data_IF_003052693575
#
_entry.id   IF_003052693575
#
_cell.length_a   1.000
_cell.length_b   1.000
_cell.length_c   1.000
_cell.angle_alpha   90.00
_cell.angle_beta   90.00
_cell.angle_gamma   90.00
#
_symmetry.space_group_name_H-M   'P 1'
#
loop_
_entity.id
_entity.type
_entity.pdbx_description
1 polymer ?
#
# COMPACT_ATOMS: atom_id res chain seq x y z
N UNK A 1 -15.10 36.29 28.74
CA UNK A 1 -13.91 35.48 28.64
C UNK A 1 -13.35 34.73 29.79
N UNK A 2 -13.03 35.41 30.98
CA UNK A 2 -12.48 34.83 32.80
C UNK A 2 -13.73 34.01 32.68
N UNK A 3 -15.17 34.06 32.78
CA UNK A 3 -15.75 33.30 33.77
C UNK A 3 -16.45 31.95 33.01
N UNK A 4 -16.08 31.82 31.50
CA UNK A 4 -15.74 30.63 30.66
C UNK A 4 -14.57 29.33 30.67
N UNK A 5 -13.68 30.28 30.90
CA UNK A 5 -12.24 29.87 31.44
C UNK A 5 -12.27 28.82 32.50
N UNK A 6 -12.77 29.55 33.58
CA UNK A 6 -13.26 29.09 34.73
C UNK A 6 -14.10 27.80 34.84
N UNK A 7 -14.91 28.03 34.00
CA UNK A 7 -16.29 27.01 33.81
C UNK A 7 -16.04 25.54 33.38
N UNK A 8 -14.52 25.63 31.98
CA UNK A 8 -14.08 25.27 31.51
C UNK A 8 -12.94 24.31 32.37
N UNK A 9 -12.07 24.73 33.34
CA UNK A 9 -11.54 24.53 34.52
C UNK A 9 -12.29 23.49 35.41
N UNK A 10 -13.38 24.16 36.04
CA UNK A 10 -14.23 23.17 36.80
C UNK A 10 -14.19 21.82 36.16
N UNK A 11 -15.00 22.22 34.90
CA UNK A 11 -15.81 20.75 34.41
C UNK A 11 -13.98 19.84 33.86
N UNK A 12 -13.23 20.30 33.91
CA UNK A 12 -12.14 19.50 33.80
C UNK A 12 -11.25 18.79 35.43
N UNK A 13 -11.47 19.70 36.36
CA UNK A 13 -11.25 19.17 37.63
C UNK A 13 -12.27 17.78 38.56
N UNK A 14 -13.69 18.31 37.96
CA UNK A 14 -14.72 17.25 38.31
C UNK A 14 -14.67 15.79 37.60
N UNK A 15 -13.50 15.45 36.58
CA UNK A 15 -13.39 14.60 35.38
C UNK A 15 -11.89 14.19 36.22
N UNK A 16 -10.87 14.79 36.64
CA UNK A 16 -9.57 13.64 37.32
C UNK A 16 -9.47 14.04 38.35
N UNK A 17 -9.81 14.17 39.64
CA UNK A 17 -10.39 14.09 40.76
C UNK A 17 -8.97 15.20 41.59
N UNK A 18 -8.81 15.93 40.86
CA UNK A 18 -7.71 16.70 41.78
C UNK A 18 -8.36 18.55 42.30
N UNK A 19 -7.51 18.65 43.23
CA UNK A 19 -8.66 19.91 43.71
C UNK A 19 -8.06 21.37 42.92
N UNK A 20 -8.94 22.18 42.99
CA UNK A 20 -8.67 23.01 41.88
C UNK A 20 -7.79 24.02 42.48
N UNK A 21 -6.84 24.34 43.41
CA UNK A 21 -6.04 24.65 43.95
C UNK A 21 -4.84 24.07 44.21
N UNK A 22 -5.05 22.73 43.47
CA UNK A 22 -3.50 22.03 43.23
C UNK A 22 -3.45 22.25 41.45
N UNK A 23 -4.42 22.38 40.84
CA UNK A 23 -4.14 22.53 39.63
C UNK A 23 -3.67 24.18 39.26
N UNK A 24 -4.40 25.01 39.92
CA UNK A 24 -4.11 26.91 40.03
C UNK A 24 -2.52 26.72 40.75
N UNK A 25 -1.83 25.99 41.37
CA UNK A 25 -0.49 26.22 41.48
C UNK A 25 0.45 25.68 40.83
N UNK A 26 -0.38 24.32 39.75
CA UNK A 26 0.89 23.78 38.80
C UNK A 26 1.05 24.59 37.79
N UNK A 27 -0.36 25.20 36.92
CA UNK A 27 -0.41 26.22 36.11
C UNK A 27 0.25 27.73 36.36
N UNK A 28 0.40 27.83 37.34
CA UNK A 28 1.28 29.18 38.04
C UNK A 28 2.97 28.86 37.91
N UNK A 29 3.10 27.34 38.41
CA UNK A 29 4.03 27.64 38.45
C UNK A 29 5.06 27.33 37.03
N UNK A 30 3.90 26.58 36.35
CA UNK A 30 4.49 26.86 34.71
C UNK A 30 4.80 27.79 33.72
N UNK A 31 3.75 28.34 34.31
CA UNK A 31 3.75 30.02 33.59
C UNK A 31 4.79 31.06 34.26
N UNK A 32 4.91 30.85 35.56
CA UNK A 32 6.63 31.04 35.61
C UNK A 32 7.38 30.70 35.25
N UNK A 33 7.69 29.07 35.38
CA UNK A 33 8.75 28.68 34.56
C UNK A 33 9.19 29.19 33.08
N UNK A 34 7.95 29.07 32.30
CA UNK A 34 7.89 29.71 30.96
C UNK A 34 8.28 31.27 30.45
N UNK A 35 9.00 31.95 32.04
CA UNK A 35 9.27 33.26 31.91
C UNK A 35 10.44 33.67 32.14
N UNK A 36 11.29 32.71 32.06
CA UNK A 36 12.64 32.65 32.39
C UNK A 36 13.75 32.15 31.21
N UNK A 37 13.48 31.90 30.00
CA UNK A 37 14.49 31.30 29.08
C UNK A 37 14.31 31.25 27.68
N UNK A 38 14.99 32.78 26.87
CA UNK A 38 14.45 33.61 26.56
C UNK A 38 14.54 32.57 24.55
N UNK A 39 15.27 32.02 24.32
CA UNK A 39 16.33 31.25 22.85
C UNK A 39 15.39 30.36 22.61
N UNK A 40 15.40 29.33 23.65
CA UNK A 40 14.98 28.04 22.94
C UNK A 40 13.41 28.13 23.11
N UNK A 41 12.38 28.56 24.37
CA UNK A 41 11.28 28.91 24.02
C UNK A 41 10.65 29.62 22.70
N UNK A 42 11.32 30.19 21.77
CA UNK A 42 11.01 30.83 20.72
C UNK A 42 10.78 30.01 19.19
N UNK A 43 11.91 28.67 19.80
CA UNK A 43 11.46 27.56 18.48
C UNK A 43 11.14 26.38 19.50
N UNK A 44 10.37 26.33 20.46
CA UNK A 44 9.40 25.31 20.90
C UNK A 44 8.17 26.01 20.94
N UNK A 45 8.32 26.85 21.14
CA UNK A 45 6.41 27.70 20.70
C UNK A 45 6.39 27.63 18.97
N UNK A 46 7.12 28.05 18.06
CA UNK A 46 7.08 27.78 16.95
C UNK A 46 6.39 26.11 15.91
N UNK A 47 7.37 25.29 17.21
CA UNK A 47 7.01 23.74 16.87
C UNK A 47 5.72 23.43 17.02
N UNK A 48 5.08 24.07 18.94
CA UNK A 48 4.10 24.07 19.19
C UNK A 48 2.74 24.70 18.33
N UNK A 49 3.12 25.78 17.78
CA UNK A 49 2.17 26.55 16.64
C UNK A 49 2.16 26.06 15.68
N UNK A 50 3.49 25.12 15.14
CA UNK A 50 3.08 24.31 13.75
C UNK A 50 1.38 23.13 13.51
N UNK A 51 0.75 23.44 12.49
CA UNK A 51 -0.35 22.55 12.51
C UNK A 51 0.10 21.13 12.00
N UNK A 52 1.08 20.77 11.81
CA UNK A 52 1.60 19.18 11.24
C UNK A 52 2.98 19.20 11.99
N UNK A 53 2.66 18.35 12.98
CA UNK A 53 3.60 18.06 14.32
C UNK A 53 4.77 16.65 13.59
N UNK A 54 4.10 16.36 13.16
CA UNK A 54 5.17 14.95 12.45
C UNK A 54 5.44 15.26 11.44
N UNK A 55 4.63 16.25 10.23
CA UNK A 55 5.49 16.11 8.81
C UNK A 55 6.90 17.07 9.17
N UNK A 56 6.20 18.22 9.72
CA UNK A 56 7.14 19.21 10.39
C UNK A 56 8.67 18.11 11.20
N UNK A 57 8.34 17.74 11.44
CA UNK A 57 9.60 16.43 12.66
C UNK A 57 10.09 15.70 11.30
N UNK A 58 9.52 15.31 10.25
CA UNK A 58 10.37 14.68 9.31
C UNK A 58 10.96 15.53 8.13
N UNK A 59 10.52 16.72 7.85
CA UNK A 59 11.70 18.19 7.70
C UNK A 59 12.78 18.27 8.06
N UNK A 60 12.36 18.06 9.56
CA UNK A 60 13.46 18.69 10.35
C UNK A 60 14.44 16.92 10.44
N UNK A 61 14.30 16.16 10.37
CA UNK A 61 15.02 14.78 10.20
C UNK A 61 15.58 14.55 9.17
N UNK A 62 15.05 15.20 8.00
CA UNK A 62 15.80 15.33 6.70
C UNK A 62 16.43 16.82 6.22
N UNK A 63 16.72 17.49 6.79
CA UNK A 63 17.31 18.75 6.85
C UNK A 63 19.17 18.52 6.66
N UNK A 64 19.15 17.31 7.96
CA UNK A 64 20.81 16.96 7.26
C UNK A 64 21.13 15.72 6.82
N UNK A 65 19.60 14.73 6.33
CA UNK A 65 19.60 13.94 6.26
C UNK A 65 21.08 13.31 4.59
N UNK A 66 21.52 12.53 4.96
CA UNK A 66 22.55 11.73 3.80
C UNK A 66 22.09 10.50 3.06
N UNK A 67 21.83 10.62 2.11
CA UNK A 67 21.20 9.31 1.00
C UNK A 67 22.17 8.10 1.64
N UNK A 68 21.52 7.08 1.98
CA UNK A 68 22.08 5.55 2.49
C UNK A 68 23.05 5.09 0.87
N UNK A 69 23.75 4.15 0.98
CA UNK A 69 24.48 3.54 0.07
C UNK A 69 23.51 2.41 -0.44
N UNK A 70 23.09 2.92 -1.87
CA UNK A 70 21.98 1.36 -2.32
C UNK A 70 22.94 0.30 -3.33
N UNK A 71 22.85 -1.12 -3.06
CA UNK A 71 23.38 -2.08 -3.19
C UNK A 71 21.81 -2.71 -4.78
N UNK A 72 22.29 -1.79 -5.98
CA UNK A 72 22.11 -1.79 -6.96
C UNK A 72 22.40 -3.41 -8.06
N UNK A 73 23.53 -3.77 -7.66
CA UNK A 73 24.07 -4.67 -8.56
C UNK A 73 22.83 -6.18 -8.35
N UNK A 74 22.17 -6.18 -8.79
CA UNK A 74 21.33 -7.26 -8.34
C UNK A 74 20.07 -7.58 -9.73
N UNK A 75 19.39 -8.26 -9.69
CA UNK A 75 18.60 -8.92 -10.87
C UNK A 75 17.19 -9.39 -10.10
N UNK A 76 16.05 -9.38 -10.97
CA UNK A 76 15.11 -9.78 -10.28
C UNK A 76 14.33 -10.95 -10.17
N UNK A 77 15.40 -12.18 -10.41
CA UNK A 77 15.27 -13.30 -10.09
C UNK A 77 16.48 -13.53 -9.01
N UNK A 78 17.68 -12.99 -8.79
CA UNK A 78 18.21 -12.91 -7.34
C UNK A 78 17.25 -12.28 -6.26
N UNK A 79 17.02 -11.43 -6.43
CA UNK A 79 16.48 -10.94 -5.44
C UNK A 79 14.76 -12.02 -4.93
N UNK A 80 14.19 -12.48 -5.32
CA UNK A 80 13.25 -13.16 -5.12
C UNK A 80 13.39 -14.31 -4.44
N UNK A 81 15.19 -15.25 -4.81
CA UNK A 81 15.72 -16.27 -4.29
C UNK A 81 15.94 -15.59 -2.89
N UNK A 82 16.67 -14.50 -2.79
CA UNK A 82 17.21 -13.77 -1.52
C UNK A 82 16.60 -13.61 -0.85
N UNK A 83 15.43 -13.06 -1.28
CA UNK A 83 13.88 -12.59 -0.31
C UNK A 83 13.29 -13.88 0.58
N UNK A 84 12.69 -14.93 -0.34
CA UNK A 84 12.42 -16.58 0.29
C UNK A 84 13.84 -16.91 1.16
N UNK A 85 14.75 -17.26 1.01
CA UNK A 85 15.47 -17.50 1.83
C UNK A 85 16.02 -16.33 2.92
N UNK A 86 15.79 -15.19 3.33
CA UNK A 86 15.50 -14.37 4.21
C UNK A 86 14.20 -14.54 5.13
N UNK A 87 12.97 -14.72 4.42
CA UNK A 87 12.08 -14.83 5.13
C UNK A 87 11.96 -16.37 5.57
N UNK A 88 12.87 -17.60 4.76
CA UNK A 88 12.67 -18.65 5.92
C UNK A 88 14.04 -18.54 6.64
N UNK A 89 14.84 -17.86 6.83
CA UNK A 89 15.94 -18.43 7.61
C UNK A 89 15.62 -17.13 9.12
N UNK A 90 15.28 -15.72 8.67
CA UNK A 90 15.54 -14.79 9.52
C UNK A 90 14.02 -14.96 10.72
N UNK A 91 12.76 -15.33 10.18
CA UNK A 91 11.44 -14.88 10.36
C UNK A 91 10.76 -16.63 10.42
N UNK A 92 11.42 -17.71 10.22
CA UNK A 92 10.48 -19.26 10.11
C UNK A 92 9.35 -19.06 9.46
N UNK A 93 10.03 -18.03 8.28
CA UNK A 93 8.29 -18.00 7.47
C UNK A 93 8.74 -18.45 5.57
N UNK A 94 7.85 -19.56 5.47
CA UNK A 94 8.19 -20.54 4.38
C UNK A 94 7.22 -20.25 3.35
N UNK A 95 7.56 -19.59 2.15
CA UNK A 95 6.87 -18.99 0.74
C UNK A 95 7.56 -20.19 -0.24
N UNK A 96 6.75 -20.29 -0.86
CA UNK A 96 6.75 -20.76 -2.79
C UNK A 96 7.59 -19.87 -3.34
N UNK A 97 8.21 -20.04 -4.20
CA UNK A 97 9.32 -19.21 -4.87
C UNK A 97 8.62 -18.53 -6.05
N UNK A 98 7.68 -19.28 -6.31
CA UNK A 98 6.30 -18.44 -7.37
C UNK A 98 5.51 -17.74 -6.42
N UNK A 99 5.29 -17.45 -5.44
CA UNK A 99 4.49 -16.65 -4.72
C UNK A 99 5.11 -14.90 -4.42
N UNK A 100 6.69 -15.80 -4.10
CA UNK A 100 7.64 -13.96 -4.33
C UNK A 100 7.81 -14.03 -5.59
N UNK A 101 7.69 -14.32 -6.61
CA UNK A 101 7.65 -13.66 -7.82
C UNK A 101 6.42 -13.33 -8.41
N UNK A 102 5.36 -13.31 -8.07
CA UNK A 102 4.22 -12.91 -8.28
C UNK A 102 3.99 -11.88 -7.55
N UNK A 103 5.04 -11.73 -6.28
CA UNK A 103 4.62 -10.69 -5.60
C UNK A 103 5.76 -9.33 -6.24
N UNK A 104 7.01 -9.58 -6.22
CA UNK A 104 8.24 -8.74 -7.16
C UNK A 104 7.06 -8.31 -8.49
N UNK A 105 6.83 -9.53 -9.18
CA UNK A 105 6.47 -8.76 -9.94
C UNK A 105 5.07 -7.91 -9.99
N UNK A 106 4.24 -8.76 -9.18
CA UNK A 106 3.30 -7.47 -9.00
C UNK A 106 3.45 -5.96 -8.32
N UNK A 107 4.41 -5.75 -7.92
CA UNK A 107 4.89 -4.35 -7.30
C UNK A 107 4.98 -3.25 -8.56
N UNK A 108 5.71 -4.31 -9.78
CA UNK A 108 6.22 -3.50 -10.94
C UNK A 108 4.59 -3.37 -11.78
N UNK A 109 3.77 -3.82 -11.72
CA UNK A 109 2.01 -4.01 -12.32
C UNK A 109 1.21 -2.79 -11.70
N UNK A 110 0.78 -2.59 -10.35
CA UNK A 110 0.22 -1.70 -9.36
C UNK A 110 0.92 -1.54 -8.17
N UNK A 111 0.64 -0.16 -7.82
CA UNK A 111 0.87 0.43 -6.50
C UNK A 111 0.27 0.15 -5.68
N UNK A 112 -1.13 -0.90 -5.53
CA UNK A 112 -2.23 -1.74 -4.62
C UNK A 112 -2.16 -3.43 -5.06
N UNK A 113 -1.73 -3.97 -4.12
CA UNK A 113 -1.45 -5.21 -3.76
C UNK A 113 -2.57 -6.15 -2.91
N UNK A 114 -3.48 -7.12 -3.10
CA UNK A 114 -4.54 -7.88 -2.27
C UNK A 114 -3.63 -9.51 -2.37
N UNK A 115 -3.25 -9.26 -0.84
CA UNK A 115 -2.69 -10.57 0.18
C UNK A 115 -4.47 -10.73 -0.01
N UNK A 116 -4.85 -12.06 -0.25
CA UNK A 116 -5.81 -12.82 0.49
C UNK A 116 -6.23 -14.35 0.46
N UNK A 117 -6.59 -14.85 0.87
CA UNK A 117 -6.62 -16.54 1.75
C UNK A 117 -7.32 -16.93 2.86
N UNK A 118 -6.98 -17.81 3.42
CA UNK A 118 -7.14 -18.10 4.64
C UNK A 118 -6.65 -17.85 5.98
N UNK A 119 -6.95 -17.72 6.76
CA UNK A 119 -6.39 -17.43 7.91
C UNK A 119 -4.83 -17.86 8.26
N UNK A 120 -3.82 -17.49 8.81
CA UNK A 120 -2.31 -17.94 9.43
C UNK A 120 -1.67 -18.35 7.99
N UNK A 121 -2.01 -18.13 7.12
CA UNK A 121 -0.82 -18.22 5.77
C UNK A 121 -0.01 -17.19 5.73
N UNK A 122 0.05 -15.93 6.56
CA UNK A 122 1.40 -15.76 6.27
C UNK A 122 1.06 -13.95 5.53
N UNK A 123 -0.28 -13.68 5.29
CA UNK A 123 -0.19 -13.14 4.67
C UNK A 123 0.16 -11.13 5.25
N UNK A 124 0.10 -11.08 5.94
CA UNK A 124 0.71 -9.57 7.46
C UNK A 124 2.20 -9.76 6.79
N UNK A 125 2.54 -11.11 7.11
CA UNK A 125 3.93 -11.90 7.63
C UNK A 125 4.70 -11.30 6.12
N UNK A 126 4.38 -11.62 5.14
CA UNK A 126 4.93 -11.29 3.86
C UNK A 126 5.33 -9.62 3.47
N UNK A 127 4.57 -8.60 3.30
CA UNK A 127 4.84 -7.57 2.85
C UNK A 127 5.54 -6.75 4.45
N UNK A 128 5.61 -7.52 5.79
CA UNK A 128 6.26 -7.14 6.62
C UNK A 128 8.19 -7.53 6.61
N UNK A 129 8.19 -9.07 6.09
CA UNK A 129 9.77 -9.46 5.71
C UNK A 129 10.14 -8.45 4.57
N UNK A 130 9.17 -8.22 3.39
CA UNK A 130 9.83 -7.56 2.66
C UNK A 130 10.25 -6.35 3.29
N UNK A 131 9.98 -5.44 4.25
CA UNK A 131 10.47 -4.21 4.32
C UNK A 131 11.69 -5.00 5.17
N UNK A 132 11.80 -5.51 5.63
CA UNK A 132 13.18 -6.21 6.62
C UNK A 132 14.29 -6.25 5.62
N UNK A 133 13.51 -7.11 4.51
CA UNK A 133 14.84 -7.28 3.55
C UNK A 133 15.47 -6.17 3.02
N UNK A 134 14.38 -5.47 2.78
CA UNK A 134 14.94 -4.31 2.01
C UNK A 134 15.28 -2.84 2.35
N UNK A 135 15.61 -3.06 4.49
CA UNK A 135 16.22 -2.32 5.19
C UNK A 135 15.14 -1.09 5.29
N UNK A 136 14.15 -1.26 5.00
CA UNK A 136 13.07 -0.21 5.18
C UNK A 136 11.38 -0.83 5.96
N UNK A 137 11.52 -0.58 7.14
CA UNK A 137 10.58 -1.36 7.59
C UNK A 137 8.66 -0.59 7.16
N UNK A 138 8.17 -1.98 6.62
CA UNK A 138 6.84 -1.51 6.71
C UNK A 138 6.23 -0.93 7.61
N UNK A 139 5.17 -0.46 7.15
CA UNK A 139 4.37 0.54 7.84
C UNK A 139 2.97 -0.10 8.10
N UNK A 140 1.94 -0.66 9.69
CA UNK A 140 1.32 -1.16 9.16
C UNK A 140 -0.21 -0.44 10.25
N UNK A 141 -0.84 -0.20 9.65
CA UNK A 141 -2.24 0.23 9.34
C UNK A 141 -2.94 -0.53 9.63
N UNK A 142 -3.55 -1.12 10.79
CA UNK A 142 -4.44 -2.21 11.11
C UNK A 142 -6.20 -1.35 10.75
N UNK A 143 -6.40 -1.88 9.69
CA UNK A 143 -8.09 -1.50 9.38
C UNK A 143 -8.90 -1.94 10.70
N UNK A 144 -9.82 -0.73 11.20
CA UNK A 144 -10.37 -0.83 12.24
C UNK A 144 -12.08 -0.68 11.60
N UNK A 145 -13.54 -1.45 12.06
CA UNK A 145 -14.79 -1.90 11.54
C UNK A 145 -15.36 -0.12 11.33
N UNK A 146 -14.97 0.87 12.89
CA UNK A 146 -15.07 2.02 12.28
C UNK A 146 -14.59 2.74 11.35
N UNK A 147 -13.73 2.64 10.28
CA UNK A 147 -13.18 3.63 9.51
C UNK A 147 -14.40 3.40 8.14
N UNK A 148 -14.66 4.50 7.43
CA UNK A 148 -15.46 5.31 6.98
C UNK A 148 -15.32 5.94 5.76
N UNK A 149 -14.30 6.96 6.29
CA UNK A 149 -13.76 8.06 5.23
C UNK A 149 -12.09 8.35 5.11
N UNK A 150 -11.81 8.45 4.55
CA UNK A 150 -10.22 9.37 4.41
C UNK A 150 -9.43 9.72 5.12
N UNK A 151 -10.27 10.28 6.47
CA UNK A 151 -9.66 10.62 7.63
C UNK A 151 -9.25 9.92 8.33
N UNK A 152 -9.77 8.55 8.58
CA UNK A 152 -8.70 7.03 9.25
C UNK A 152 -7.64 6.87 8.83
N UNK A 153 -7.30 7.29 7.59
CA UNK A 153 -6.11 6.88 6.63
C UNK A 153 -4.99 8.06 6.38
N UNK A 154 -5.43 9.30 6.43
CA UNK A 154 -4.37 10.18 6.07
C UNK A 154 -4.36 11.34 7.70
N UNK A 155 -5.71 11.25 8.38
CA UNK A 155 -5.57 12.28 9.37
C UNK A 155 -6.69 13.45 9.13
N UNK A 156 -6.87 14.06 9.68
CA UNK A 156 -7.82 15.54 9.52
C UNK A 156 -7.42 16.59 10.35
N UNK A 157 -7.78 18.09 9.82
CA UNK A 157 -7.73 18.76 10.85
C UNK A 157 -9.04 19.37 11.38
N UNK A 158 -8.05 19.72 12.74
CA UNK A 158 -9.27 19.88 13.86
C UNK A 158 -9.21 21.35 14.22
N UNK A 159 -10.19 21.93 14.00
CA UNK A 159 -10.76 23.14 13.67
C UNK A 159 -10.82 23.87 15.17
N UNK A 160 -10.84 23.40 16.21
CA UNK A 160 -10.70 23.69 17.87
C UNK A 160 -8.97 24.01 18.52
N UNK A 161 -8.21 23.00 18.21
CA UNK A 161 -7.24 22.76 18.12
C UNK A 161 -6.11 23.87 16.73
N UNK A 162 -6.91 23.54 16.04
CA UNK A 162 -5.92 24.22 14.80
C UNK A 162 -4.52 23.49 14.75
N UNK A 163 -4.64 22.06 15.20
CA UNK A 163 -3.76 21.39 14.86
C UNK A 163 -4.42 20.17 13.64
N UNK A 164 -3.66 19.98 12.64
CA UNK A 164 -3.70 18.48 11.99
C UNK A 164 -3.43 16.73 12.70
N UNK A 165 -4.00 16.04 12.83
CA UNK A 165 -4.39 15.07 13.47
C UNK A 165 -3.50 13.76 12.89
N UNK A 166 -2.63 13.96 12.08
CA UNK A 166 -1.64 12.97 11.53
C UNK A 166 -1.86 11.67 11.31
N UNK A 167 -2.30 10.82 10.83
CA UNK A 167 -2.06 9.32 10.87
C UNK A 167 -0.30 8.70 10.88
N UNK A 168 0.32 7.68 10.86
CA UNK A 168 1.49 7.33 10.78
C UNK A 168 1.32 7.02 8.92
N UNK A 169 0.12 6.36 8.47
CA UNK A 169 0.34 6.33 7.03
C UNK A 169 0.62 7.31 6.08
N UNK A 170 0.26 9.08 6.62
CA UNK A 170 0.35 10.41 6.32
C UNK A 170 1.73 10.02 6.71
N UNK A 171 2.00 10.33 7.44
CA UNK A 171 3.74 10.37 8.00
C UNK A 171 4.62 9.63 6.66
N UNK A 172 4.53 8.25 6.75
CA UNK A 172 5.20 7.79 5.99
C UNK A 172 5.13 7.63 4.54
N UNK A 173 4.22 8.23 3.88
CA UNK A 173 3.63 8.87 2.37
C UNK A 173 4.70 9.92 2.64
N UNK A 174 4.58 10.96 3.37
CA UNK A 174 5.08 12.37 3.74
C UNK A 174 6.73 12.02 3.35
N UNK A 175 7.20 10.86 4.47
CA UNK A 175 8.86 10.03 5.12
C UNK A 175 8.96 9.83 3.32
N UNK A 176 8.73 9.36 2.30
CA UNK A 176 8.90 8.33 0.91
C UNK A 176 9.28 9.46 -0.20
N UNK A 177 8.81 10.96 0.32
CA UNK A 177 9.32 11.96 -0.54
C UNK A 177 10.77 12.72 -0.51
N UNK A 178 11.21 11.77 0.48
CA UNK A 178 12.70 12.48 0.98
C UNK A 178 13.74 11.41 0.35
N UNK A 179 13.49 10.21 0.46
CA UNK A 179 14.41 9.03 -0.16
C UNK A 179 14.04 8.16 -1.27
N UNK A 180 14.72 7.50 -2.16
CA UNK A 180 14.67 6.25 -2.51
C UNK A 180 14.47 5.03 -2.41
N UNK A 181 14.09 4.72 -0.70
CA UNK A 181 13.76 3.73 -0.51
C UNK A 181 12.55 2.92 -1.37
N UNK A 182 12.18 1.72 -0.76
CA UNK A 182 10.88 0.93 -1.42
C UNK A 182 10.24 0.70 -0.33
N UNK A 183 8.81 2.19 -0.19
CA UNK A 183 8.04 2.57 0.85
C UNK A 183 6.78 1.25 0.70
N UNK A 184 6.52 0.36 1.93
CA UNK A 184 5.18 -0.62 1.95
C UNK A 184 4.45 -0.20 3.09
N UNK A 185 3.40 -0.07 2.49
CA UNK A 185 2.13 0.33 3.58
C UNK A 185 1.53 -0.84 3.51
N UNK A 186 1.26 -1.46 4.29
CA UNK A 186 0.58 -2.73 5.09
C UNK A 186 -0.71 -2.66 5.78
N UNK A 187 -1.82 -2.37 5.03
CA UNK A 187 -3.28 -2.01 5.32
C UNK A 187 -4.12 -3.75 5.82
N UNK A 188 -3.69 -3.65 6.99
CA UNK A 188 -3.64 -4.97 7.23
C UNK A 188 -5.27 -5.03 7.84
N UNK A 189 -6.16 -6.63 7.00
CA UNK A 189 -7.52 -6.84 7.64
C UNK A 189 -8.15 -5.40 6.72
N UNK A 190 -7.92 -5.26 5.70
CA UNK A 190 -8.73 -4.14 4.86
C UNK A 190 -10.22 -4.73 4.52
N UNK A 191 -10.35 -5.63 4.68
CA UNK A 191 -12.07 -5.78 4.18
C UNK A 191 -12.77 -5.47 5.68
N UNK A 192 -12.33 -5.57 6.52
CA UNK A 192 -13.13 -5.57 7.95
C UNK A 192 -14.06 -4.35 8.11
N UNK A 193 -13.63 -2.88 7.11
CA UNK A 193 -14.29 -1.85 6.86
C UNK A 193 -14.46 -1.66 5.21
N UNK A 194 -15.39 -1.02 4.93
CA UNK A 194 -15.64 -0.64 3.61
C UNK A 194 -14.08 0.48 2.68
N UNK A 195 -13.50 -0.87 2.59
CA UNK A 195 -12.45 -0.48 1.47
C UNK A 195 -12.99 0.80 0.33
N UNK A 196 -13.71 0.51 0.27
CA UNK A 196 -14.03 2.00 -1.33
C UNK A 196 -15.08 3.33 -0.70
N UNK A 197 -14.70 3.25 0.13
CA UNK A 197 -15.36 4.33 1.53
C UNK A 197 -13.59 5.13 1.85
N UNK A 198 -13.00 4.25 2.91
CA UNK A 198 -11.40 5.02 3.50
C UNK A 198 -10.57 5.03 2.37
N UNK A 199 -10.11 4.25 1.00
CA UNK A 199 -9.71 4.37 0.33
C UNK A 199 -9.79 4.82 -0.98
N UNK A 200 -10.76 5.63 -1.09
CA UNK A 200 -11.41 5.80 -2.30
C UNK A 200 -10.80 6.77 -2.90
N UNK A 201 -10.60 7.86 -2.36
CA UNK A 201 -9.19 8.92 -3.00
C UNK A 201 -8.13 8.55 -3.52
N UNK A 202 -7.50 7.23 -2.65
CA UNK A 202 -6.11 6.70 -3.11
C UNK A 202 -6.53 5.37 -4.48
N UNK A 203 -7.78 4.90 -4.78
CA UNK A 203 -8.21 4.16 -6.22
C UNK A 203 -7.99 5.10 -7.06
N UNK A 204 -8.59 6.14 -7.03
CA UNK A 204 -8.51 7.59 -7.91
C UNK A 204 -7.30 8.27 -7.97
N UNK A 205 -6.83 8.42 -7.34
CA UNK A 205 -4.92 9.11 -7.68
C UNK A 205 -4.38 8.12 -8.05
N UNK A 206 -4.25 7.02 -7.93
CA UNK A 206 -3.31 5.78 -8.20
C UNK A 206 -3.55 5.48 -9.81
N UNK A 207 -5.15 5.49 -10.25
CA UNK A 207 -5.18 5.62 -11.77
C UNK A 207 -4.83 6.26 -12.74
N UNK A 208 -4.48 7.56 -12.09
CA UNK A 208 -3.76 8.78 -12.53
C UNK A 208 -2.70 8.28 -13.80
N UNK A 209 -3.18 8.67 -14.93
CA UNK A 209 -1.54 8.22 -15.86
C UNK A 209 -0.31 8.75 -15.84
N UNK A 210 -0.56 10.21 -15.27
CA UNK A 210 1.01 11.18 -14.63
C UNK A 210 0.63 10.67 -13.30
N UNK A 211 2.02 10.17 -12.72
CA UNK A 211 2.44 10.39 -11.68
C UNK A 211 2.61 11.53 -10.97
N UNK A 212 2.58 12.69 -11.99
CA UNK A 212 3.00 14.15 -11.14
C UNK A 212 1.76 14.64 -10.79
N UNK A 213 0.73 14.21 -11.71
CA UNK A 213 -0.80 14.32 -10.87
C UNK A 213 -1.41 13.77 -9.81
N UNK A 214 -0.49 12.72 -9.39
CA UNK A 214 -1.06 11.78 -8.09
C UNK A 214 -1.17 12.75 -6.55
N UNK A 215 -1.86 13.57 -6.02
CA UNK A 215 -1.73 14.46 -5.04
C UNK A 215 -3.15 14.33 -3.95
N UNK A 216 -3.05 14.28 -3.34
CA UNK A 216 -4.18 14.70 -1.71
C UNK A 216 -4.28 16.12 -1.57
N UNK A 217 -5.79 16.42 -1.31
CA UNK A 217 -5.92 17.50 -0.51
C UNK A 217 -5.70 17.53 0.47
N UNK A 218 -4.71 17.83 1.80
CA UNK A 218 -4.67 17.94 3.28
C UNK A 218 -5.40 19.04 3.92
N UNK A 219 -5.07 20.26 3.14
CA UNK A 219 -5.75 21.71 3.51
C UNK A 219 -6.39 22.40 2.58
N UNK A 220 -7.25 23.01 2.85
CA UNK A 220 -7.51 24.23 1.96
C UNK A 220 -6.87 24.99 1.19
N UNK A 221 -5.72 25.55 2.34
CA UNK A 221 -4.62 26.27 1.92
C UNK A 221 -3.33 26.19 2.81
N UNK A 222 -2.19 26.91 2.42
CA UNK A 222 -1.20 26.69 2.78
C UNK A 222 -0.72 28.11 4.52
N UNK A 223 -0.41 27.48 5.02
CA UNK A 223 0.03 28.57 6.33
C UNK A 223 1.86 28.47 6.19
N UNK A 224 2.09 29.65 6.99
CA UNK A 224 3.25 29.80 7.51
C UNK A 224 4.02 28.97 8.12
N UNK A 225 4.92 28.29 7.64
CA UNK A 225 5.35 27.07 8.62
C UNK A 225 4.74 25.63 8.20
N UNK A 226 3.56 25.70 7.33
CA UNK A 226 3.97 24.08 6.55
C UNK A 226 4.39 23.46 6.34
N UNK A 227 4.45 22.22 6.60
CA UNK A 227 5.74 20.68 6.16
C UNK A 227 6.16 21.11 4.31
N UNK A 228 6.92 21.11 4.03
CA UNK A 228 7.93 21.52 2.78
C UNK A 228 7.57 20.98 1.63
N UNK A 229 7.38 20.13 1.58
CA UNK A 229 6.26 18.78 0.64
C UNK A 229 4.85 19.56 0.77
N UNK A 230 3.84 20.00 1.18
CA UNK A 230 2.95 20.43 0.75
C UNK A 230 2.56 21.92 0.37
N UNK A 231 2.07 21.52 -1.00
CA UNK A 231 1.95 22.80 -1.78
C UNK A 231 0.58 22.80 -1.71
N UNK A 232 0.39 24.14 -1.50
CA UNK A 232 -1.28 24.78 -1.66
C UNK A 232 -1.71 23.41 -0.86
N UNK A 233 -1.49 23.10 0.06
CA UNK A 233 -2.82 22.43 0.89
C UNK A 233 -2.32 20.56 0.41
N UNK A 234 -1.81 20.91 -0.63
CA UNK A 234 -2.28 19.10 -1.35
C UNK A 234 -0.42 19.02 -1.35
N UNK A 235 -0.09 17.46 -0.93
CA UNK A 235 0.60 16.66 -0.53
C UNK A 235 0.78 15.75 -1.97
N UNK A 236 1.66 15.64 -2.80
CA UNK A 236 2.11 14.93 -3.94
C UNK A 236 2.47 13.22 -3.32
N UNK A 237 1.62 12.41 -3.44
CA UNK A 237 2.17 10.82 -3.29
C UNK A 237 3.14 10.52 -4.29
N UNK A 238 4.34 10.00 -3.35
CA UNK A 238 5.40 9.76 -4.32
C UNK A 238 5.26 8.17 -4.81
N UNK A 239 6.18 7.89 -5.76
CA UNK A 239 5.73 6.92 -6.68
C UNK A 239 6.61 5.74 -5.83
N UNK A 240 7.20 5.60 -4.91
CA UNK A 240 8.12 4.55 -4.33
C UNK A 240 7.25 3.74 -2.92
N UNK A 241 5.98 3.95 -2.93
CA UNK A 241 4.92 3.77 -2.06
C UNK A 241 3.73 2.81 -2.62
N UNK A 242 4.03 1.49 -2.05
CA UNK A 242 3.52 0.35 -2.22
C UNK A 242 1.97 0.22 -1.19
N UNK A 243 1.08 -0.11 -1.13
CA UNK A 243 0.30 -0.34 -0.43
C UNK A 243 -0.55 -2.23 -0.50
N UNK A 244 -0.29 -2.39 0.61
CA UNK A 244 -0.33 -4.19 0.42
C UNK A 244 -1.50 -4.11 1.64
N UNK A 245 -2.90 -5.05 0.55
CA UNK A 245 -4.04 -4.80 1.53
C UNK A 245 -3.99 -6.77 1.88
N UNK A 246 -4.26 -6.80 3.15
CA UNK A 246 -4.66 -8.25 3.61
C UNK A 246 -6.12 -8.71 3.70
N UNK A 247 -6.69 -9.44 3.26
CA UNK A 247 -7.83 -9.88 2.76
C UNK A 247 -8.41 -10.98 3.92
N UNK A 248 -8.97 -11.71 4.69
CA UNK A 248 -9.62 -12.95 5.08
C UNK A 248 -10.86 -12.93 4.41
N UNK A 249 -10.99 -14.41 4.21
CA UNK A 249 -12.40 -14.54 3.40
C UNK A 249 -13.22 -15.37 3.99
N UNK A 250 -13.77 -15.23 5.19
CA UNK A 250 -14.57 -15.00 6.29
C UNK A 250 -15.89 -14.73 6.19
N UNK A 251 -16.88 -14.97 6.87
CA UNK A 251 -18.16 -14.25 6.79
C UNK A 251 -18.05 -13.22 7.50
N UNK A 252 -16.99 -12.73 8.32
CA UNK A 252 -17.49 -11.70 9.35
C UNK A 252 -16.92 -10.42 8.78
N UNK A 253 -16.43 -10.57 7.47
CA UNK A 253 -16.04 -9.19 7.31
C UNK A 253 -17.01 -8.79 5.67
N UNK A 254 -16.48 -7.77 5.50
CA UNK A 254 -17.17 -7.04 4.00
C UNK A 254 -16.03 -7.87 2.71
N UNK A 255 -17.21 -7.71 1.47
CA UNK A 255 -17.00 -8.18 0.46
C UNK A 255 -16.05 -7.17 -0.39
N UNK A 256 -15.17 -7.13 -1.14
CA UNK A 256 -14.52 -5.96 -1.66
C UNK A 256 -14.92 -5.98 -3.17
N UNK A 257 -15.28 -5.42 -3.00
CA UNK A 257 -15.74 -4.77 -5.00
C UNK A 257 -14.56 -4.68 -6.19
N UNK A 258 -15.78 -4.69 -7.18
CA UNK A 258 -14.33 -5.11 -8.78
C UNK A 258 -13.94 -4.02 -8.49
N UNK A 259 -14.26 -2.89 -8.26
CA UNK A 259 -13.44 -1.96 -8.24
C UNK A 259 -12.14 -1.31 -7.72
N UNK A 260 -12.05 -2.27 -6.52
CA UNK A 260 -10.84 -2.25 -5.62
C UNK A 260 -9.89 -3.70 -6.36
N UNK A 261 -10.20 -4.82 -6.89
CA UNK A 261 -9.78 -5.89 -7.75
C UNK A 261 -9.22 -5.32 -8.74
N UNK A 262 -10.08 -4.66 -9.71
CA UNK A 262 -9.33 -4.08 -11.21
C UNK A 262 -8.54 -3.02 -10.64
N UNK A 263 -7.96 -2.48 -9.89
CA UNK A 263 -6.91 -1.91 -9.43
C UNK A 263 -5.71 -2.37 -8.70
N UNK A 264 -6.03 -3.52 -8.17
CA UNK A 264 -5.00 -4.37 -7.47
C UNK A 264 -4.71 -5.30 -8.28
N UNK A 265 -2.95 -5.59 -7.47
CA UNK A 265 -2.60 -6.90 -7.85
C UNK A 265 -2.81 -8.07 -7.30
N UNK A 266 -3.79 -9.17 -7.23
CA UNK A 266 -4.12 -10.00 -6.17
C UNK A 266 -3.19 -11.17 -6.11
N UNK A 267 -2.75 -11.87 -5.01
CA UNK A 267 -2.24 -12.74 -4.73
C UNK A 267 -3.04 -13.79 -3.55
N UNK A 268 -3.18 -14.87 -4.03
CA UNK A 268 -3.92 -15.90 -3.23
C UNK A 268 -2.70 -16.57 -2.64
N UNK A 269 -3.09 -16.87 -1.17
CA UNK A 269 -2.75 -17.38 0.21
C UNK A 269 -3.63 -18.62 0.56
N UNK A 270 -3.75 -19.12 -0.21
CA UNK A 270 -4.89 -20.64 0.57
C UNK A 270 -3.89 -21.52 1.21
N UNK A 271 -2.63 -21.80 1.14
CA UNK A 271 -2.06 -22.79 2.08
C UNK A 271 -0.87 -22.18 3.05
N UNK A 272 -0.33 -23.29 3.65
CA UNK A 272 0.71 -22.79 4.51
C UNK A 272 2.36 -23.02 3.68
N UNK A 273 2.78 -22.60 4.40
CA UNK A 273 4.31 -23.18 3.18
C UNK A 273 5.22 -24.11 4.26
N UNK A 274 5.26 -24.90 3.11
CA UNK A 274 5.94 -26.13 3.34
C UNK A 274 7.64 -25.43 3.86
N UNK A 275 8.31 -26.36 5.20
CA UNK A 275 9.33 -25.89 5.79
C UNK A 275 10.30 -26.78 4.71
N UNK A 276 11.29 -25.54 4.17
CA UNK A 276 11.94 -26.07 3.72
C UNK A 276 14.07 -25.23 4.54
N UNK A 277 15.25 -26.21 4.05
CA UNK A 277 16.63 -25.69 4.24
C UNK A 277 17.07 -24.37 3.56
N UNK A 278 16.84 -23.62 3.43
CA UNK A 278 17.65 -21.83 2.84
C UNK A 278 19.42 -21.64 3.53
N UNK A 279 19.51 -20.78 2.62
CA UNK A 279 21.18 -20.58 3.00
C UNK A 279 20.54 -19.29 3.61
N UNK A 280 21.87 -18.55 4.39
CA UNK A 280 22.08 -17.19 5.37
C UNK A 280 22.09 -16.50 4.53
N UNK A 281 20.86 -15.83 4.54
CA UNK A 281 21.04 -14.46 3.15
C UNK A 281 20.50 -13.06 4.26
N UNK A 282 21.21 -12.14 3.66
CA UNK A 282 21.81 -10.67 4.23
C UNK A 282 20.45 -9.81 3.30
N UNK A 283 19.97 -8.75 4.15
CA UNK A 283 19.54 -7.85 3.78
C UNK A 283 19.92 -7.30 2.38
N UNK A 284 18.95 -6.59 1.26
CA UNK A 284 19.53 -5.72 0.14
C UNK A 284 19.06 -4.45 0.45
N UNK A 285 19.75 -3.38 0.29
CA UNK A 285 18.89 -1.84 0.38
C UNK A 285 19.01 -1.88 -1.40
N UNK A 286 17.95 -1.80 -1.57
CA UNK A 286 17.45 -1.56 -3.39
C UNK A 286 16.93 -0.01 -3.08
N UNK A 287 17.44 0.54 -4.48
CA UNK A 287 16.71 1.98 -4.62
C UNK A 287 15.43 1.52 -5.68
N UNK A 288 14.89 2.94 -5.34
CA UNK A 288 12.87 2.54 -6.34
C UNK A 288 13.78 2.51 -7.53
N UNK A 289 14.43 3.82 -7.88
CA UNK A 289 15.07 4.03 -8.93
C UNK A 289 15.77 2.85 -9.94
N UNK A 290 16.26 1.86 -9.34
CA UNK A 290 16.90 0.35 -9.39
C UNK A 290 15.81 -0.67 -9.76
N UNK A 291 14.70 -0.16 -8.97
CA UNK A 291 13.71 -1.30 -9.36
C UNK A 291 13.14 -0.79 -10.44
N UNK A 292 12.79 0.15 -10.41
CA UNK A 292 11.90 0.73 -11.99
C UNK A 292 12.76 0.32 -12.93
N UNK A 293 14.40 0.51 -13.15
CA UNK A 293 15.03 0.68 -14.13
C UNK A 293 15.12 -1.30 -14.63
N UNK A 294 15.35 -2.18 -13.16
CA UNK A 294 15.18 -3.52 -13.27
C UNK A 294 14.02 -4.13 -14.11
N UNK A 295 12.22 -3.31 -13.94
CA UNK A 295 11.16 -3.46 -14.50
C UNK A 295 11.05 -3.01 -16.10
N UNK A 296 11.66 -2.07 -16.25
CA UNK A 296 11.84 -1.51 -17.52
C UNK A 296 12.30 -2.10 -18.47
N UNK A 297 13.72 -2.39 -18.23
CA UNK A 297 14.66 -4.17 -18.90
C UNK A 297 13.82 -5.19 -19.14
N UNK A 298 13.15 -5.66 -17.97
CA UNK A 298 12.36 -7.06 -18.22
C UNK A 298 11.10 -6.56 -19.20
N UNK A 299 10.56 -5.44 -19.12
CA UNK A 299 9.31 -5.51 -20.08
C UNK A 299 9.77 -5.42 -21.66
N UNK A 300 11.11 -4.33 -22.04
CA UNK A 300 11.98 -4.77 -22.89
C UNK A 300 12.29 -5.90 -23.85
N UNK A 301 13.02 -6.77 -22.48
CA UNK A 301 13.52 -7.80 -22.83
C UNK A 301 12.86 -9.42 -23.13
N UNK A 302 11.65 -8.99 -22.38
CA UNK A 302 10.29 -10.15 -22.20
C UNK A 302 9.11 -9.68 -22.78
N UNK A 303 8.95 -9.10 -23.61
CA UNK A 303 7.87 -8.66 -24.32
C UNK A 303 6.50 -9.70 -24.30
N UNK A 304 5.80 -9.38 -24.12
CA UNK A 304 4.79 -10.59 -24.23
C UNK A 304 4.02 -10.54 -25.93
N UNK A 305 4.36 -11.89 -26.06
CA UNK A 305 4.31 -12.29 -27.47
C UNK A 305 3.28 -11.71 -28.71
N UNK A 306 3.15 -11.45 -29.52
CA UNK A 306 1.81 -11.40 -30.56
C UNK A 306 1.20 -12.29 -30.16
N UNK A 307 1.74 -13.71 -30.55
CA UNK A 307 0.47 -14.68 -30.85
C UNK A 307 -0.16 -14.54 -29.68
N UNK A 308 0.60 -14.64 -28.42
CA UNK A 308 -0.08 -14.44 -27.40
C UNK A 308 -1.21 -13.50 -27.12
N UNK A 309 -0.78 -12.30 -27.44
CA UNK A 309 -1.62 -11.64 -27.59
C UNK A 309 -3.14 -11.61 -27.94
N UNK A 310 -2.80 -11.93 -29.44
CA UNK A 310 -3.90 -12.33 -30.63
C UNK A 310 -4.72 -13.47 -29.41
N UNK A 311 -4.25 -14.35 -29.07
CA UNK A 311 -4.92 -15.16 -28.38
C UNK A 311 -5.83 -14.64 -27.13
N UNK A 312 -5.11 -13.65 -26.31
CA UNK A 312 -6.05 -12.61 -25.28
C UNK A 312 -7.13 -11.93 -25.89
N UNK A 313 -6.82 -11.48 -27.41
CA UNK A 313 -7.96 -11.04 -28.01
C UNK A 313 -9.14 -11.97 -28.39
N UNK A 314 -8.61 -12.58 -28.90
CA UNK A 314 -9.51 -13.59 -29.31
C UNK A 314 -10.55 -13.97 -28.36
N UNK A 315 -9.99 -14.77 -26.84
CA UNK A 315 -10.37 -14.86 -25.77
C UNK A 315 -11.70 -13.90 -24.95
N UNK A 316 -10.86 -12.17 -24.97
CA UNK A 316 -11.71 -11.37 -24.85
C UNK A 316 -13.16 -11.11 -25.53
N UNK A 317 -13.32 -10.92 -26.70
CA UNK A 317 -14.02 -11.12 -27.72
C UNK A 317 -15.47 -12.22 -27.57
N UNK A 318 -14.25 -13.27 -27.19
CA UNK A 318 -15.26 -14.62 -26.86
C UNK A 318 -16.05 -14.29 -25.47
N UNK A 319 -15.28 -14.03 -24.90
CA UNK A 319 -16.22 -14.18 -23.35
C UNK A 319 -17.28 -12.52 -23.11
N UNK A 320 -16.56 -11.61 -24.06
CA UNK A 320 -17.84 -10.31 -23.97
C UNK A 320 -19.09 -10.70 -24.28
N UNK A 321 -18.92 -11.63 -25.56
CA UNK A 321 -20.14 -11.69 -26.21
C UNK A 321 -20.76 -13.20 -25.36
N UNK A 322 -20.55 -13.54 -24.84
CA UNK A 322 -21.18 -14.95 -24.09
C UNK A 322 -21.22 -14.53 -22.83
N UNK A 323 -20.57 -13.64 -22.06
CA UNK A 323 -20.60 -13.45 -20.57
C UNK A 323 -20.87 -12.14 -20.02
N UNK A 324 -21.03 -11.46 -21.15
CA UNK A 324 -20.65 -9.96 -21.03
C UNK A 324 -19.54 -9.26 -19.92
N UNK A 325 -18.50 -10.09 -20.04
CA UNK A 325 -17.36 -9.61 -19.17
C UNK A 325 -16.24 -9.10 -20.05
N UNK A 326 -15.42 -7.92 -19.68
CA UNK A 326 -14.22 -7.44 -20.61
C UNK A 326 -12.97 -7.30 -19.96
N UNK A 327 -12.13 -7.62 -20.50
CA UNK A 327 -10.61 -7.92 -20.23
C UNK A 327 -10.44 -5.63 -19.46
N UNK A 328 -10.83 -5.12 -20.70
CA UNK A 328 -10.59 -4.07 -20.74
C UNK A 328 -9.09 -3.27 -20.81
N UNK A 329 -8.77 -2.48 -20.99
CA UNK A 329 -7.21 -1.73 -21.23
C UNK A 329 -6.82 -2.06 -19.83
N UNK A 330 -7.24 -1.48 -18.85
CA UNK A 330 -5.97 -1.49 -17.38
C UNK A 330 -5.83 -3.18 -17.41
N UNK A 331 -6.50 -3.87 -17.52
CA UNK A 331 -6.17 -5.40 -17.55
C UNK A 331 -5.05 -5.96 -18.04
N UNK A 332 -5.52 -5.23 -19.65
CA UNK A 332 -4.11 -5.80 -20.56
C UNK A 332 -2.91 -4.46 -20.50
N UNK A 333 -3.10 -3.28 -19.61
CA UNK A 333 -1.81 -2.59 -18.98
C UNK A 333 -1.08 -3.19 -18.23
N UNK A 334 -1.91 -3.88 -17.22
CA UNK A 334 -1.31 -4.48 -15.67
C UNK A 334 -0.71 -6.12 -16.28
N UNK A 335 -0.93 -6.29 -17.64
CA UNK A 335 -0.70 -7.95 -18.21
C UNK A 335 0.92 -7.57 -18.69
N UNK A 336 1.01 -6.81 -19.69
CA UNK A 336 2.13 -5.91 -20.63
C UNK A 336 3.30 -6.00 -19.42
N UNK A 337 3.13 -5.37 -18.38
CA UNK A 337 3.96 -4.85 -17.21
C UNK A 337 4.25 -6.15 -16.79
N UNK A 338 3.04 -7.11 -15.73
CA UNK A 338 3.57 -8.24 -14.93
C UNK A 338 4.11 -8.99 -15.73
N UNK A 339 3.42 -9.83 -16.72
CA UNK A 339 4.39 -10.87 -17.63
C UNK A 339 5.70 -10.67 -17.56
N UNK A 340 6.18 -9.64 -18.17
CA UNK A 340 7.89 -9.65 -18.45
C UNK A 340 8.68 -9.90 -17.10
N UNK A 341 8.10 -8.97 -15.92
CA UNK A 341 8.98 -8.30 -14.84
C UNK A 341 8.56 -10.14 -14.33
N UNK A 342 7.03 -11.03 -14.12
CA UNK A 342 7.57 -12.54 -13.78
C UNK A 342 8.44 -13.34 -14.34
N UNK A 343 8.74 -13.38 -15.85
CA UNK A 343 9.78 -13.99 -16.49
C UNK A 343 10.82 -13.43 -15.76
N UNK A 344 11.73 -12.21 -16.21
CA UNK A 344 12.56 -12.08 -15.52
C UNK A 344 12.67 -12.11 -13.71
N UNK A 345 11.57 -12.80 -13.32
CA UNK A 345 12.19 -12.96 -11.84
C UNK A 345 11.95 -14.79 -11.89
N UNK A 346 12.42 -15.39 -13.06
CA UNK A 346 12.23 -16.58 -13.48
C UNK A 346 11.04 -17.52 -13.03
N UNK A 347 10.37 -16.84 -13.92
CA UNK A 347 8.84 -17.51 -13.96
C UNK A 347 8.83 -17.77 -15.98
N UNK A 348 7.63 -18.55 -16.07
CA UNK A 348 7.13 -18.76 -17.50
C UNK A 348 6.23 -17.51 -17.81
N UNK A 349 6.00 -17.35 -19.35
CA UNK A 349 5.08 -16.46 -20.32
C UNK A 349 3.75 -17.06 -19.88
N UNK A 350 3.18 -18.59 -20.00
CA UNK A 350 1.93 -18.66 -19.92
C UNK A 350 1.84 -18.72 -18.37
N UNK A 351 2.48 -19.09 -17.42
CA UNK A 351 2.09 -18.97 -16.38
C UNK A 351 1.84 -17.55 -15.85
N UNK A 352 2.29 -16.61 -16.02
CA UNK A 352 1.97 -15.30 -16.03
C UNK A 352 0.80 -14.86 -16.58
N UNK A 353 0.67 -15.37 -17.87
CA UNK A 353 -0.66 -15.07 -18.40
C UNK A 353 -2.11 -16.09 -17.59
N UNK A 354 -1.67 -17.20 -17.47
CA UNK A 354 -2.77 -17.92 -16.65
C UNK A 354 -3.06 -17.14 -15.38
N UNK A 355 -2.21 -17.00 -14.67
CA UNK A 355 -2.37 -16.19 -13.07
C UNK A 355 -2.96 -14.49 -13.89
N UNK A 356 -2.84 -13.71 -14.23
CA UNK A 356 -3.80 -12.69 -14.86
C UNK A 356 -5.16 -12.95 -15.29
N UNK A 357 -5.47 -13.85 -16.13
CA UNK A 357 -6.64 -14.00 -16.64
C UNK A 357 -7.56 -14.89 -15.45
N UNK A 358 -6.87 -15.89 -14.47
CA UNK A 358 -7.68 -16.57 -13.14
C UNK A 358 -7.69 -15.67 -12.53
N UNK A 359 -7.10 -14.35 -12.04
CA UNK A 359 -7.28 -13.24 -10.71
C UNK A 359 -8.28 -12.58 -11.17
N UNK A 360 -7.97 -12.06 -12.62
CA UNK A 360 -8.27 -10.30 -12.88
C UNK A 360 -9.95 -10.56 -13.92
N UNK A 361 -10.11 -11.84 -15.05
CA UNK A 361 -10.94 -12.11 -16.11
C UNK A 361 -11.79 -12.98 -15.00
N UNK A 362 -11.76 -14.04 -15.14
CA UNK A 362 -12.64 -15.57 -14.43
C UNK A 362 -12.69 -15.26 -13.26
N UNK A 363 -11.95 -14.21 -12.12
CA UNK A 363 -12.70 -13.97 -10.75
C UNK A 363 -14.28 -13.29 -10.81
N UNK A 364 -14.31 -12.73 -12.03
CA UNK A 364 -15.60 -11.74 -12.56
C UNK A 364 -16.59 -12.93 -12.86
N UNK A 365 -16.22 -14.27 -12.66
CA UNK A 365 -17.55 -14.84 -12.63
C UNK A 365 -17.86 -15.38 -11.55
N UNK A 366 -17.57 -15.43 -10.27
CA UNK A 366 -17.34 -15.75 -9.43
C UNK A 366 -19.54 -14.94 -8.90
N UNK A 367 -19.24 -13.26 -9.16
CA UNK A 367 -20.50 -12.68 -9.56
C UNK A 367 -21.79 -13.20 -10.22
N UNK A 368 -21.23 -13.72 -11.95
CA UNK A 368 -22.64 -14.03 -12.46
C UNK A 368 -23.15 -14.98 -11.92
N UNK A 369 -24.84 -14.87 -12.60
CA UNK A 369 -25.68 -15.97 -12.57
C UNK A 369 -25.38 -17.31 -12.46
N UNK A 370 -24.83 -18.53 -12.47
CA UNK A 370 -24.41 -19.93 -12.36
C UNK A 370 -25.36 -20.12 -13.10
N UNK A 371 -26.84 -20.20 -13.07
CA UNK A 371 -28.30 -20.76 -13.88
C UNK A 371 -28.22 -20.00 -15.44
N UNK A 372 -27.48 -18.74 -15.32
CA UNK A 372 -27.79 -18.55 -17.20
C UNK A 372 -25.85 -18.18 -17.75
N UNK A 373 -24.70 -18.62 -16.99
CA UNK A 373 -23.64 -19.05 -17.55
C UNK A 373 -23.59 -20.38 -18.03
N UNK A 374 -23.96 -21.58 -17.11
CA UNK A 374 -23.94 -23.15 -17.05
C UNK A 374 -23.50 -23.56 -18.27
N UNK A 375 -24.75 -23.23 -19.38
CA UNK A 375 -24.35 -24.46 -20.52
C UNK A 375 -23.37 -23.25 -21.83
N UNK A 376 -22.68 -22.06 -21.10
CA UNK A 376 -21.55 -21.87 -21.96
C UNK A 376 -20.35 -22.10 -21.44
N UNK A 377 -19.97 -22.24 -20.00
CA UNK A 377 -18.78 -22.50 -19.50
C UNK A 377 -17.84 -24.10 -20.32
N UNK A 378 -18.74 -24.85 -20.71
CA UNK A 378 -18.20 -26.19 -21.32
C UNK A 378 -17.46 -25.78 -22.57
N UNK A 379 -18.03 -24.83 -23.29
CA UNK A 379 -17.86 -24.39 -24.70
C UNK A 379 -16.70 -23.56 -24.29
N UNK A 380 -16.57 -22.37 -23.45
CA UNK A 380 -15.16 -21.86 -22.82
C UNK A 380 -14.43 -22.73 -22.56
N UNK A 381 -14.22 -23.61 -22.16
CA UNK A 381 -12.92 -24.43 -21.42
C UNK A 381 -12.62 -25.21 -22.99
N UNK A 382 -13.18 -25.61 -23.63
CA UNK A 382 -13.06 -26.09 -25.03
C UNK A 382 -12.16 -24.53 -26.12
N UNK A 383 -12.67 -23.63 -25.81
CA UNK A 383 -12.13 -22.91 -26.43
C UNK A 383 -11.04 -22.53 -26.27
N UNK A 384 -11.07 -22.12 -24.84
CA UNK A 384 -9.33 -22.18 -24.27
C UNK A 384 -8.31 -23.10 -24.69
N UNK A 385 -8.76 -24.55 -24.40
CA UNK A 385 -7.84 -25.80 -24.62
C UNK A 385 -7.56 -25.44 -26.12
N UNK A 386 -8.26 -24.95 -27.22
CA UNK A 386 -7.59 -24.50 -28.53
C UNK A 386 -7.12 -23.40 -28.90
N UNK A 387 -7.21 -22.33 -28.44
CA UNK A 387 -6.47 -21.41 -27.70
C UNK A 387 -5.22 -21.34 -27.33
N UNK A 388 -4.55 -21.96 -26.04
CA UNK A 388 -3.72 -22.19 -25.48
C UNK A 388 -2.92 -23.97 -25.26
N UNK A 389 -3.68 -24.41 -26.03
CA UNK A 389 -3.51 -26.05 -25.26
C UNK A 389 -4.09 -26.41 -24.32
N UNK A 390 -4.57 -28.17 -24.48
CA UNK A 390 -4.64 -29.02 -23.23
C UNK A 390 -3.81 -28.84 -22.20
N UNK A 391 -4.48 -28.37 -21.21
CA UNK A 391 -3.56 -28.80 -19.75
C UNK A 391 -2.33 -27.90 -19.77
N UNK A 392 -2.67 -26.52 -20.28
CA UNK A 392 -1.92 -25.41 -19.82
C UNK A 392 -2.33 -24.10 -19.07
#
# INVERSE_FOLDING_TARGET
>A
LTAEKDRIIQLKVTQAGLSYDQMKRTLQEELQAAASGDDKEKQDEKALSARFQRLSAVDEKYAFFRPPVYQNDVTLEGLCEELRNFACVNNGLYYELRTIRLMIAGLAATKLIVLQGISGTGKTSLPYVMGKFFVNDATIASVQPSWRDRNELFGYFNEFTKKFNETEVLRRIYEAGYNDDLNIIILDEMNIARVEYYFAEMLSVLEMPDPNEWKIELVPSTWEGDPKHLVSGNLKIPQNVWYIGTINNDDSTFSVSDKVYDRAFVINLDAKGVPFDAPVTSTRRVSYSEMETLYEEAIENHPVGEEILEKIEKLDLYVIEKFRVAFGNRIMKQLKRFVPVYVACGGDELGGVDYILATKVFRKFESLNLSLIRDEIRPLITFMDTLFGKGT
#
